data_IF_047204090856
#
_entry.id   IF_047204090856
#
_cell.length_a   1.000
_cell.length_b   1.000
_cell.length_c   1.000
_cell.angle_alpha   90.00
_cell.angle_beta   90.00
_cell.angle_gamma   90.00
#
_symmetry.space_group_name_H-M   'P 1'
#
loop_
_entity.id
_entity.type
_entity.pdbx_description
1 polymer ?
#
# COMPACT_ATOMS: atom_id res chain seq x y z
N UNK A 1 8.51 -12.91 -26.97
CA UNK A 1 8.24 -11.97 -26.26
C UNK A 1 7.73 -12.76 -24.62
N UNK A 2 8.80 -12.60 -23.68
CA UNK A 2 7.88 -13.24 -22.12
C UNK A 2 6.95 -12.54 -21.87
N UNK A 3 5.36 -13.27 -22.07
CA UNK A 3 4.45 -12.98 -21.00
C UNK A 3 4.08 -12.32 -19.76
N UNK A 4 3.85 -11.63 -19.55
CA UNK A 4 3.51 -10.42 -17.87
C UNK A 4 2.49 -11.80 -17.67
N UNK A 5 3.28 -12.46 -16.43
CA UNK A 5 2.29 -12.61 -15.29
C UNK A 5 2.09 -11.98 -14.54
N UNK A 6 0.74 -11.51 -13.42
CA UNK A 6 0.60 -11.30 -12.74
C UNK A 6 0.76 -11.43 -11.28
N UNK A 7 1.50 -10.91 -10.25
CA UNK A 7 2.24 -11.28 -9.49
C UNK A 7 1.14 -12.41 -8.63
N UNK A 8 1.28 -13.41 -7.34
CA UNK A 8 0.80 -14.33 -7.01
C UNK A 8 1.13 -13.76 -5.58
N UNK A 9 0.08 -14.24 -4.74
CA UNK A 9 0.04 -14.42 -3.32
C UNK A 9 0.34 -16.09 -2.86
N UNK A 10 0.79 -16.37 -1.89
CA UNK A 10 1.19 -17.61 -1.45
C UNK A 10 0.35 -18.48 -1.74
N UNK A 11 -0.84 -18.62 -1.73
CA UNK A 11 -2.64 -18.92 -1.53
C UNK A 11 -2.90 -19.54 -3.10
N UNK A 12 -2.06 -18.72 -4.22
CA UNK A 12 -2.07 -19.32 -5.59
C UNK A 12 -3.05 -17.67 -6.71
N UNK A 13 -3.61 -17.29 -5.37
CA UNK A 13 -4.90 -16.02 -6.18
C UNK A 13 -3.65 -15.12 -6.30
N UNK A 14 -4.09 -14.22 -7.74
CA UNK A 14 -3.87 -12.85 -8.23
C UNK A 14 -3.90 -11.44 -7.26
N UNK A 15 -2.62 -11.19 -6.85
CA UNK A 15 -2.82 -10.14 -6.04
C UNK A 15 -3.23 -8.74 -7.02
N UNK A 16 -3.97 -7.83 -5.94
CA UNK A 16 -4.06 -6.59 -6.28
C UNK A 16 -3.54 -5.51 -6.30
N UNK A 17 -3.26 -4.65 -7.20
CA UNK A 17 -2.49 -3.40 -7.06
C UNK A 17 -3.37 -2.54 -5.98
N UNK A 18 -2.88 -1.91 -4.80
CA UNK A 18 -3.82 -1.02 -3.95
C UNK A 18 -2.90 0.25 -3.28
N UNK A 19 -2.76 1.28 -4.25
CA UNK A 19 -2.55 2.31 -3.44
C UNK A 19 -3.78 3.15 -2.43
N UNK A 20 -3.14 3.96 -1.58
CA UNK A 20 -3.25 4.48 -0.14
C UNK A 20 -2.78 5.93 0.05
N UNK A 21 -3.57 6.90 0.47
CA UNK A 21 -3.51 7.83 0.74
C UNK A 21 -3.71 8.00 2.37
N UNK A 22 -3.17 8.58 3.30
CA UNK A 22 -3.12 8.42 4.44
C UNK A 22 -3.28 10.14 4.75
N UNK A 23 -3.52 10.50 5.81
CA UNK A 23 -3.59 12.16 6.89
C UNK A 23 -2.84 11.84 8.22
N UNK A 24 -1.32 12.05 7.95
CA UNK A 24 -1.32 11.92 9.81
C UNK A 24 -2.01 12.97 10.44
N UNK A 25 -2.61 12.95 10.88
CA UNK A 25 -3.14 14.10 12.39
C UNK A 25 -2.39 13.99 13.07
N UNK A 26 -1.93 14.94 13.98
CA UNK A 26 -1.45 14.99 15.28
C UNK A 26 -2.36 14.12 16.27
N UNK A 27 -1.47 13.44 17.27
CA UNK A 27 -1.73 12.87 18.71
C UNK A 27 -1.98 13.88 19.49
N UNK A 28 -3.07 13.74 20.22
CA UNK A 28 -3.26 14.83 22.28
C UNK A 28 -2.14 14.17 22.81
N UNK A 29 -1.84 14.80 23.74
CA UNK A 29 -1.08 13.97 24.71
C UNK A 29 -1.85 12.75 25.32
N UNK A 30 -3.24 12.78 25.52
CA UNK A 30 -4.21 11.00 25.89
C UNK A 30 -4.53 10.56 24.11
N UNK A 31 -3.16 10.81 23.47
CA UNK A 31 -3.49 9.50 22.20
C UNK A 31 -4.80 9.82 21.29
N UNK A 32 -5.72 10.95 21.32
CA UNK A 32 -6.62 10.86 20.95
C UNK A 32 -6.09 11.59 19.29
N UNK A 33 -6.51 11.13 18.12
CA UNK A 33 -6.75 12.39 16.90
C UNK A 33 -7.03 13.55 17.29
N UNK A 34 -5.64 14.60 16.89
CA UNK A 34 -6.22 16.31 17.34
C UNK A 34 -6.89 16.36 16.18
N UNK A 35 -8.04 17.23 16.81
CA UNK A 35 -8.83 18.18 15.66
C UNK A 35 -9.16 19.36 15.59
N UNK A 36 -8.07 20.45 16.84
CA UNK A 36 -8.67 21.81 17.09
C UNK A 36 -7.85 22.33 16.03
N UNK A 37 -8.68 22.35 14.87
CA UNK A 37 -8.06 23.02 13.78
C UNK A 37 -7.86 22.17 12.10
N UNK A 38 -7.87 22.52 10.87
CA UNK A 38 -7.70 22.28 10.02
C UNK A 38 -5.78 22.52 10.22
N UNK A 39 -5.28 21.05 10.86
CA UNK A 39 -3.86 20.25 11.03
C UNK A 39 -4.07 20.26 9.66
N UNK A 40 -2.58 21.29 9.12
CA UNK A 40 -2.28 21.17 7.66
C UNK A 40 -1.71 19.39 7.80
N UNK A 41 -2.52 19.01 6.75
CA UNK A 41 -1.96 17.25 6.76
C UNK A 41 -0.43 17.22 6.76
N UNK A 42 0.19 17.16 8.19
CA UNK A 42 1.74 16.83 8.02
C UNK A 42 2.47 16.31 6.91
N UNK A 43 1.84 15.29 6.15
CA UNK A 43 2.57 14.46 5.26
C UNK A 43 1.50 13.79 4.61
N UNK A 44 1.06 14.11 3.31
CA UNK A 44 0.60 12.97 2.80
C UNK A 44 1.14 11.90 2.21
N UNK A 45 1.28 11.16 3.42
CA UNK A 45 1.78 9.71 2.81
C UNK A 45 1.11 8.83 1.96
N UNK A 46 2.04 8.70 0.84
CA UNK A 46 1.39 7.65 -0.46
C UNK A 46 2.22 6.46 0.06
N UNK A 47 0.93 5.22 0.34
CA UNK A 47 1.96 3.93 0.33
C UNK A 47 1.12 3.20 -0.88
N UNK A 48 1.72 1.92 -1.17
CA UNK A 48 1.12 1.16 -2.31
C UNK A 48 1.75 -0.30 -1.88
N UNK A 49 0.65 -1.09 -2.01
CA UNK A 49 1.33 -2.60 -1.47
C UNK A 49 0.36 -3.51 -2.73
N UNK A 50 0.55 -4.54 -2.78
CA UNK A 50 0.46 -5.91 -3.46
C UNK A 50 -0.86 -6.22 -2.54
N UNK A 51 -2.21 -6.15 -2.66
CA UNK A 51 -2.84 -7.10 -1.60
C UNK A 51 -3.83 -8.41 -2.24
N UNK A 52 -3.78 -9.51 -1.29
CA UNK A 52 -4.56 -10.45 -1.66
C UNK A 52 -5.80 -10.64 -0.69
N UNK A 53 -6.82 -10.21 -1.93
CA UNK A 53 -8.32 -10.24 -0.83
C UNK A 53 -8.74 -11.21 -0.40
N UNK A 54 -8.13 -12.99 -0.91
CA UNK A 54 -8.55 -13.77 -0.07
C UNK A 54 -7.43 -13.86 0.97
N UNK A 55 -6.40 -13.95 1.40
CA UNK A 55 -5.94 -13.96 2.60
C UNK A 55 -5.92 -12.95 3.42
N UNK A 56 -6.23 -12.03 3.10
CA UNK A 56 -6.38 -10.26 3.37
C UNK A 56 -4.79 -10.29 3.52
N UNK A 57 -3.78 -10.59 2.72
CA UNK A 57 -2.10 -10.19 3.46
C UNK A 57 -1.64 -9.40 1.68
N UNK A 58 -0.70 -8.26 2.50
CA UNK A 58 -0.35 -7.15 2.07
C UNK A 58 1.06 -7.77 1.06
N UNK A 59 1.82 -7.44 -0.19
CA UNK A 59 3.27 -7.52 -0.36
C UNK A 59 3.60 -6.66 -0.44
N UNK A 60 4.96 -6.34 -0.30
CA UNK A 60 5.41 -5.09 -1.26
C UNK A 60 5.56 -5.73 -2.64
N UNK A 61 5.50 -3.96 -3.06
CA UNK A 61 5.68 -3.64 -4.30
C UNK A 61 6.65 -3.20 -4.98
N UNK A 62 7.41 -4.34 -6.18
CA UNK A 62 8.22 -3.76 -6.50
C UNK A 62 8.16 -3.93 -8.64
N UNK A 63 9.35 -3.62 -9.09
CA UNK A 63 9.33 -3.30 -10.35
C UNK A 63 10.40 -3.62 -10.69
N UNK A 64 10.21 -4.85 -11.68
CA UNK A 64 11.34 -5.71 -13.03
C UNK A 64 11.74 -4.43 -14.01
N UNK A 65 12.60 -5.29 -14.64
CA UNK A 65 13.63 -4.03 -15.57
C UNK A 65 12.68 -3.95 -16.59
N UNK A 66 11.68 -4.12 -16.91
CA UNK A 66 10.63 -3.73 -18.13
C UNK A 66 9.74 -2.51 -17.13
N UNK A 67 9.75 -2.14 -16.05
CA UNK A 67 8.97 -1.42 -15.42
C UNK A 67 7.46 -1.51 -14.71
N UNK A 68 7.37 -3.12 -14.93
CA UNK A 68 5.93 -3.84 -14.64
C UNK A 68 5.98 -4.29 -13.36
N UNK A 69 4.71 -4.00 -12.71
CA UNK A 69 5.16 -4.18 -11.13
C UNK A 69 4.96 -6.10 -10.65
N UNK A 70 5.99 -5.81 -9.93
CA UNK A 70 5.98 -7.52 -9.11
C UNK A 70 5.96 -7.43 -7.88
N UNK A 71 5.89 -8.36 -6.93
CA UNK A 71 6.32 -8.80 -5.71
C UNK A 71 7.77 -9.15 -5.16
N UNK A 72 7.88 -7.48 -4.44
CA UNK A 72 9.44 -7.49 -3.69
C UNK A 72 9.31 -8.72 -2.83
N UNK A 73 10.90 -9.35 -2.45
CA UNK A 73 11.38 -10.27 -1.84
C UNK A 73 11.31 -9.37 -0.53
#
# INVERSE_FOLDING_TARGET
MDKYEKPKCDCGQSLSFRGYIYAVTGITVKGHPSMNGPLLIKGQEKGEDLFCFNCRKSYAVGKDHKGRIVRAN
#
